data_IF_083772875765
#
_entry.id   IF_083772875765
#
_cell.length_a   1.000
_cell.length_b   1.000
_cell.length_c   1.000
_cell.angle_alpha   90.00
_cell.angle_beta   90.00
_cell.angle_gamma   90.00
#
_symmetry.space_group_name_H-M   'P 1'
#
loop_
_entity.id
_entity.type
_entity.pdbx_description
1 polymer ?
#
# COMPACT_ATOMS: atom_id res chain seq x y z
N UNK A 1 2.78 -25.49 28.76
CA UNK A 1 2.50 -24.96 28.37
C UNK A 1 3.46 -24.69 27.23
N UNK A 2 2.91 -24.35 25.82
CA UNK A 2 4.17 -24.59 24.46
C UNK A 2 4.96 -22.69 24.69
N UNK A 3 6.39 -23.81 24.53
CA UNK A 3 7.15 -22.48 25.09
C UNK A 3 7.45 -21.88 23.81
N UNK A 4 7.53 -20.19 23.75
CA UNK A 4 7.76 -19.51 21.99
C UNK A 4 8.93 -19.53 21.85
N UNK A 5 9.64 -20.02 20.68
CA UNK A 5 10.79 -20.11 20.25
C UNK A 5 11.15 -18.59 19.95
N UNK A 6 11.25 -17.39 20.11
CA UNK A 6 11.34 -16.13 20.16
C UNK A 6 12.50 -15.24 19.17
N UNK A 7 13.79 -16.67 19.16
CA UNK A 7 14.90 -16.82 18.59
C UNK A 7 14.68 -16.97 16.82
N UNK A 8 13.51 -18.15 16.53
CA UNK A 8 13.09 -18.12 15.11
C UNK A 8 12.52 -17.33 14.74
N UNK A 9 11.60 -16.32 15.68
CA UNK A 9 10.35 -15.77 14.78
C UNK A 9 10.78 -14.45 14.79
N UNK A 10 11.83 -13.74 15.35
CA UNK A 10 12.38 -12.89 15.49
C UNK A 10 13.11 -12.37 14.04
N UNK A 11 13.80 -12.95 13.39
CA UNK A 11 14.22 -12.82 11.69
C UNK A 11 13.09 -12.62 11.07
N UNK A 12 12.12 -13.50 10.84
CA UNK A 12 11.25 -13.63 10.18
C UNK A 12 9.96 -12.58 10.31
N UNK A 13 9.95 -11.84 11.67
CA UNK A 13 9.13 -10.97 11.31
C UNK A 13 9.89 -9.49 11.32
N UNK A 14 11.67 -9.63 11.23
CA UNK A 14 12.48 -8.57 10.52
C UNK A 14 12.15 -8.68 9.22
N UNK A 15 12.04 -9.56 8.71
CA UNK A 15 11.88 -9.57 7.05
C UNK A 15 10.65 -8.93 6.68
N UNK A 16 9.22 -9.68 7.56
CA UNK A 16 8.48 -9.05 6.98
C UNK A 16 8.17 -7.76 7.47
N UNK A 17 8.21 -6.77 8.20
CA UNK A 17 8.79 -5.64 8.88
C UNK A 17 9.36 -4.83 7.73
N UNK A 18 10.82 -5.00 7.22
CA UNK A 18 11.35 -4.49 6.00
C UNK A 18 10.23 -4.30 4.90
N UNK A 19 9.54 -5.39 4.52
CA UNK A 19 9.09 -5.58 3.28
C UNK A 19 7.27 -4.37 3.55
N UNK A 20 7.27 -4.35 4.50
CA UNK A 20 6.09 -4.09 4.60
C UNK A 20 6.13 -2.37 5.07
N UNK A 21 7.71 -2.04 5.46
CA UNK A 21 8.46 -0.67 5.22
C UNK A 21 8.84 -0.02 4.05
N UNK A 22 8.84 -0.93 3.44
CA UNK A 22 9.72 -0.59 1.97
C UNK A 22 8.16 -0.13 1.22
N UNK A 23 7.25 -0.96 1.61
CA UNK A 23 5.96 -0.51 0.74
C UNK A 23 4.72 0.84 1.46
N UNK A 24 5.32 0.63 2.70
CA UNK A 24 4.35 1.86 3.35
C UNK A 24 5.52 2.45 4.24
N UNK A 25 5.84 3.50 3.44
CA UNK A 25 6.24 4.56 4.28
C UNK A 25 6.17 5.50 5.41
N UNK A 26 5.12 5.08 5.57
CA UNK A 26 4.25 6.03 6.57
C UNK A 26 4.50 4.98 8.06
N UNK A 27 5.32 4.08 8.16
CA UNK A 27 5.87 3.66 9.28
C UNK A 27 6.74 2.98 8.97
N UNK A 28 8.05 3.15 10.47
CA UNK A 28 9.12 2.43 10.68
C UNK A 28 9.19 0.85 10.47
N UNK A 29 10.40 0.63 9.89
CA UNK A 29 10.37 -0.96 10.29
C UNK A 29 10.16 -1.57 11.44
N UNK A 30 11.01 -0.90 12.85
CA UNK A 30 11.25 -1.09 13.79
C UNK A 30 9.64 -1.36 14.57
N UNK A 31 8.94 -0.03 14.22
CA UNK A 31 7.68 0.16 14.94
C UNK A 31 6.77 -1.03 14.37
N UNK A 32 7.09 -1.64 13.12
CA UNK A 32 6.08 -2.26 11.97
C UNK A 32 7.03 -4.05 12.69
N UNK A 33 8.14 -4.28 13.35
CA UNK A 33 9.04 -5.06 13.84
C UNK A 33 8.63 -6.02 15.40
N UNK A 34 7.83 -4.51 15.90
CA UNK A 34 7.94 -4.37 17.32
C UNK A 34 5.83 -4.95 17.58
N UNK A 35 5.44 -4.66 16.61
CA UNK A 35 3.92 -4.44 16.88
C UNK A 35 3.59 -6.00 16.11
N UNK A 36 4.52 -6.99 15.38
CA UNK A 36 4.54 -7.82 15.04
C UNK A 36 4.71 -8.95 15.78
N UNK A 37 5.36 -8.50 16.70
CA UNK A 37 6.27 -9.20 18.23
C UNK A 37 5.16 -9.57 19.26
N UNK A 38 4.64 -8.05 19.09
CA UNK A 38 3.28 -7.88 20.23
C UNK A 38 2.04 -8.44 20.15
N UNK A 39 1.49 -8.86 18.43
CA UNK A 39 0.70 -9.21 18.25
C UNK A 39 1.27 -10.99 18.38
N UNK A 40 2.71 -11.58 17.87
CA UNK A 40 2.75 -12.41 18.37
C UNK A 40 3.13 -13.26 19.74
N UNK A 41 3.38 -12.40 20.93
CA UNK A 41 2.92 -12.34 22.17
C UNK A 41 1.89 -12.65 22.77
N UNK A 42 1.09 -11.67 21.87
CA UNK A 42 -0.81 -11.98 22.38
C UNK A 42 -1.09 -13.02 22.34
N UNK A 43 -1.20 -13.67 20.95
CA UNK A 43 -1.89 -14.49 20.31
C UNK A 43 -0.60 -16.00 20.55
N UNK A 44 0.38 -15.96 21.69
CA UNK A 44 1.41 -16.98 21.88
C UNK A 44 0.55 -18.09 21.71
N UNK A 45 -0.27 -18.82 22.19
CA UNK A 45 -0.98 -20.09 22.27
C UNK A 45 -1.31 -20.70 20.89
N UNK A 46 -1.46 -19.55 19.77
CA UNK A 46 -1.88 -19.45 18.31
C UNK A 46 -0.44 -20.50 17.81
N UNK A 47 0.07 -18.86 17.67
CA UNK A 47 1.39 -19.18 17.26
C UNK A 47 2.56 -20.20 17.33
N UNK A 48 2.25 -20.81 18.89
CA UNK A 48 2.96 -21.64 19.66
C UNK A 48 2.26 -22.90 18.77
N UNK A 49 0.87 -23.09 17.98
CA UNK A 49 1.33 -24.32 16.85
C UNK A 49 1.38 -24.14 15.89
N UNK A 50 1.76 -23.22 15.28
CA UNK A 50 2.41 -22.96 14.04
C UNK A 50 3.85 -22.95 13.87
N UNK A 51 4.97 -22.76 14.53
CA UNK A 51 5.88 -23.08 15.04
C UNK A 51 7.26 -23.82 13.85
N UNK A 52 6.75 -24.42 13.23
CA UNK A 52 6.74 -25.50 12.50
C UNK A 52 6.55 -25.33 11.24
N UNK A 53 5.77 -24.16 10.79
CA UNK A 53 5.12 -23.83 9.34
C UNK A 53 5.32 -22.64 9.13
N UNK A 54 6.56 -21.53 8.90
CA UNK A 54 7.09 -20.77 8.28
C UNK A 54 6.34 -19.72 7.57
N UNK A 55 5.37 -20.86 6.84
CA UNK A 55 4.59 -20.24 5.55
C UNK A 55 3.69 -19.64 6.06
N UNK A 56 3.13 -20.26 7.21
CA UNK A 56 1.59 -19.67 8.22
C UNK A 56 2.10 -18.57 8.85
N UNK A 57 3.05 -18.41 9.21
CA UNK A 57 3.71 -17.68 10.08
C UNK A 57 4.24 -16.50 9.58
N UNK A 58 4.70 -16.56 7.95
CA UNK A 58 4.78 -15.26 7.69
C UNK A 58 3.62 -14.26 7.20
N UNK A 59 2.48 -15.64 7.15
CA UNK A 59 0.96 -14.69 6.36
C UNK A 59 0.79 -14.06 7.54
N UNK A 60 0.25 -14.86 9.06
CA UNK A 60 0.06 -13.94 10.56
C UNK A 60 1.03 -12.75 10.47
N UNK A 61 1.88 -12.51 10.32
CA UNK A 61 3.05 -11.65 10.64
C UNK A 61 2.98 -10.56 9.59
N UNK A 62 2.47 -10.63 8.19
CA UNK A 62 2.33 -10.20 7.19
C UNK A 62 0.88 -9.19 7.41
N UNK A 63 -0.15 -10.26 7.95
CA UNK A 63 -1.64 -9.30 7.97
C UNK A 63 -1.41 -8.22 9.76
N UNK A 64 -0.57 -8.85 10.77
CA UNK A 64 -0.21 -7.87 11.76
C UNK A 64 0.18 -6.60 11.57
N UNK A 65 1.20 -6.47 10.44
CA UNK A 65 2.57 -5.64 10.36
C UNK A 65 1.45 -4.79 9.28
N UNK A 66 0.81 -5.53 8.41
CA UNK A 66 -0.14 -4.64 7.67
C UNK A 66 -1.75 -3.56 8.11
N UNK A 67 -2.03 -4.71 9.11
CA UNK A 67 -3.05 -3.79 9.86
C UNK A 67 -2.38 -2.69 10.92
N UNK A 68 -1.44 -2.96 11.26
CA UNK A 68 -0.11 -1.48 12.14
C UNK A 68 -0.54 -0.45 10.98
N UNK A 69 0.51 -0.49 9.91
CA UNK A 69 0.31 0.63 8.62
C UNK A 69 -0.79 1.42 8.19
N UNK A 70 -1.98 0.20 7.92
CA UNK A 70 -3.02 0.77 8.08
C UNK A 70 -3.67 1.48 8.96
N UNK A 71 -3.46 1.67 10.04
CA UNK A 71 -4.15 2.21 11.30
C UNK A 71 -3.28 3.60 11.33
N UNK A 72 -1.52 3.69 11.30
CA UNK A 72 -0.90 4.69 11.20
C UNK A 72 -1.64 5.64 10.01
N UNK A 73 -1.84 4.86 9.06
CA UNK A 73 -2.78 5.83 7.86
C UNK A 73 -4.11 6.51 8.35
N UNK A 74 -4.54 5.49 8.41
CA UNK A 74 -5.83 6.08 9.00
C UNK A 74 -5.79 7.17 10.26
N UNK A 75 -4.89 6.89 10.90
CA UNK A 75 -4.52 7.90 12.08
C UNK A 75 -4.02 9.44 10.89
N UNK A 76 -3.22 9.43 10.32
CA UNK A 76 -2.38 10.76 9.67
C UNK A 76 -3.49 11.45 8.97
N UNK A 77 -4.01 10.25 7.63
CA UNK A 77 -5.47 10.74 6.91
C UNK A 77 -6.30 11.96 7.31
N UNK A 78 -6.85 11.29 8.82
CA UNK A 78 -7.58 12.08 9.97
C UNK A 78 -7.17 13.24 10.16
N UNK A 79 -5.72 13.30 10.37
CA UNK A 79 -4.77 14.48 11.24
C UNK A 79 -4.55 15.59 10.32
N UNK A 80 -3.87 14.96 9.02
CA UNK A 80 -2.93 15.67 8.16
C UNK A 80 -3.81 16.61 7.19
N UNK A 81 -5.29 15.75 6.64
CA UNK A 81 -6.08 16.04 5.37
C UNK A 81 -5.51 15.61 4.20
N UNK A 82 -4.21 14.93 4.36
CA UNK A 82 -3.08 14.59 3.50
C UNK A 82 -3.39 13.03 3.40
N UNK A 83 -3.80 13.20 1.94
CA UNK A 83 -4.08 11.14 1.43
C UNK A 83 -2.69 10.37 1.22
N UNK A 84 -2.44 9.67 2.36
CA UNK A 84 -1.22 8.81 1.76
C UNK A 84 -1.89 7.72 0.72
N UNK A 85 -1.37 7.49 -0.65
CA UNK A 85 -1.51 6.45 -1.99
C UNK A 85 -0.59 5.28 -1.55
N UNK A 86 -0.97 4.16 -1.96
CA UNK A 86 -0.35 3.30 -2.34
C UNK A 86 0.03 2.74 -3.72
N UNK A 87 0.92 1.85 -4.26
CA UNK A 87 1.10 1.26 -5.63
C UNK A 87 -0.48 0.89 -6.22
N UNK A 88 -0.71 -0.34 -5.26
CA UNK A 88 -1.89 -0.88 -5.69
C UNK A 88 -3.02 -0.07 -6.21
N UNK A 89 -2.79 0.95 -5.48
CA UNK A 89 -4.08 2.20 -5.19
C UNK A 89 -3.98 3.70 -6.32
N UNK A 90 -2.97 3.48 -6.72
CA UNK A 90 -2.49 4.75 -7.86
C UNK A 90 -2.40 3.88 -8.77
N UNK A 91 -2.90 2.01 -9.13
CA UNK A 91 -3.04 1.76 -10.57
C UNK A 91 -4.83 1.67 -10.69
N UNK A 92 -5.40 1.50 -9.19
CA UNK A 92 -6.70 1.53 -9.43
C UNK A 92 -6.97 3.07 -9.59
N UNK A 93 -6.53 4.16 -9.92
CA UNK A 93 -6.73 5.46 -9.49
C UNK A 93 -6.54 5.73 -11.56
N UNK A 94 -5.24 5.07 -11.82
CA UNK A 94 -4.72 5.26 -13.51
C UNK A 94 -6.06 4.33 -14.23
N UNK A 95 -6.60 3.14 -13.85
CA UNK A 95 -7.57 2.68 -15.00
C UNK A 95 -8.85 3.45 -14.44
N UNK A 96 -8.94 4.26 -13.89
CA UNK A 96 -10.30 5.32 -13.40
C UNK A 96 -10.16 6.01 -14.70
N UNK A 97 -8.65 6.64 -15.73
CA UNK A 97 -9.31 7.33 -16.06
C UNK A 97 -9.53 6.99 -17.73
N UNK A 98 -9.71 5.66 -18.00
CA UNK A 98 -10.56 5.27 -18.96
C UNK A 98 -12.33 6.07 -18.82
N UNK A 99 -12.34 6.08 -17.79
CA UNK A 99 -14.20 6.51 -17.26
C UNK A 99 -14.43 7.77 -17.27
N UNK A 100 -15.34 8.24 -17.63
CA UNK A 100 -15.52 9.46 -17.65
C UNK A 100 -15.81 10.26 -16.54
N UNK A 101 -15.76 11.42 -15.67
CA UNK A 101 -16.08 11.77 -14.04
C UNK A 101 -17.23 11.92 -14.00
N UNK A 102 -18.42 11.50 -15.04
CA UNK A 102 -19.97 11.31 -14.77
C UNK A 102 -19.75 9.77 -14.13
N UNK A 103 -19.60 8.56 -14.89
CA UNK A 103 -19.20 7.14 -14.64
C UNK A 103 -18.64 7.31 -13.22
N UNK A 104 -17.50 8.18 -13.00
CA UNK A 104 -17.13 7.48 -11.36
C UNK A 104 -18.29 7.97 -10.85
N UNK A 105 -18.08 9.14 -10.59
CA UNK A 105 -19.40 9.59 -9.97
C UNK A 105 -20.46 8.99 -9.26
N UNK A 106 -20.75 8.55 -9.92
CA UNK A 106 -21.78 6.84 -9.78
C UNK A 106 -21.76 6.04 -9.17
N UNK A 107 -20.18 5.53 -9.09
CA UNK A 107 -19.16 4.86 -8.21
C UNK A 107 -18.86 4.90 -6.81
N UNK A 108 -18.68 6.44 -6.83
CA UNK A 108 -18.43 7.06 -5.02
C UNK A 108 -19.58 6.62 -4.57
N UNK A 109 -19.22 6.33 -3.29
CA UNK A 109 -20.09 6.34 -1.83
C UNK A 109 -21.38 5.72 -1.51
N UNK A 110 -20.95 4.00 -2.74
CA UNK A 110 -21.80 3.04 -2.16
C UNK A 110 -21.80 2.14 -1.21
N UNK A 111 -20.62 2.47 -0.25
CA UNK A 111 -19.98 1.75 0.88
C UNK A 111 -19.28 3.19 1.60
N UNK A 112 -19.82 3.87 2.21
CA UNK A 112 -19.62 5.06 2.82
C UNK A 112 -19.60 4.71 4.13
N UNK A 113 -18.87 3.95 4.67
CA UNK A 113 -18.20 3.44 5.99
C UNK A 113 -17.10 4.90 6.87
N UNK A 114 -17.92 5.89 7.75
CA UNK A 114 -18.07 7.01 8.38
C UNK A 114 -16.85 7.26 8.59
N UNK A 115 -15.68 6.23 9.15
CA UNK A 115 -14.60 5.77 9.49
C UNK A 115 -13.47 5.26 8.80
N UNK A 116 -13.65 5.23 7.17
CA UNK A 116 -12.75 4.74 6.47
C UNK A 116 -12.63 5.61 5.43
N UNK A 117 -11.94 6.40 4.95
CA UNK A 117 -10.92 7.21 3.82
C UNK A 117 -10.32 6.21 3.19
N UNK A 118 -11.19 5.54 2.33
CA UNK A 118 -10.74 4.63 1.53
C UNK A 118 -10.60 5.59 0.02
N UNK A 119 -9.55 5.48 -1.23
CA UNK A 119 -9.63 6.37 -2.26
C UNK A 119 -10.95 6.06 -2.89
N UNK A 120 -11.42 4.86 -2.90
CA UNK A 120 -13.09 4.79 -3.35
C UNK A 120 -13.54 5.90 -3.04
N UNK A 121 -13.64 6.49 -1.88
CA UNK A 121 -14.49 8.03 -1.74
C UNK A 121 -13.65 9.51 -2.15
N UNK A 122 -12.47 9.11 -2.28
CA UNK A 122 -11.93 10.18 -2.93
C UNK A 122 -10.99 9.91 -4.36
N UNK A 123 -11.72 9.40 -4.93
CA UNK A 123 -11.15 8.92 -6.46
C UNK A 123 -11.07 9.90 -7.36
N UNK A 124 -11.57 11.04 -7.18
CA UNK A 124 -11.63 12.18 -8.06
C UNK A 124 -10.21 13.04 -7.81
N UNK A 125 -10.28 13.43 -6.36
CA UNK A 125 -8.95 13.92 -5.88
C UNK A 125 -7.94 13.32 -6.15
N UNK A 126 -7.46 11.74 -6.35
CA UNK A 126 -6.40 11.03 -6.56
C UNK A 126 -6.62 11.11 -7.82
N UNK A 127 -7.37 11.62 -8.87
CA UNK A 127 -7.07 11.45 -10.25
C UNK A 127 -6.76 13.13 -10.72
N UNK A 128 -6.94 13.78 -9.69
CA UNK A 128 -6.48 15.32 -9.79
C UNK A 128 -4.69 15.12 -9.25
N UNK A 129 -4.79 14.70 -8.46
CA UNK A 129 -3.21 14.51 -7.86
C UNK A 129 -2.44 13.49 -8.86
N UNK A 130 -3.25 12.52 -9.54
CA UNK A 130 -2.32 11.43 -10.26
C UNK A 130 -2.07 12.18 -11.73
N UNK A 131 -3.11 13.22 -11.98
CA UNK A 131 -2.82 14.00 -13.89
C UNK A 131 -1.70 15.45 -13.34
N UNK A 132 -0.99 15.92 -11.68
CA UNK A 132 -0.42 16.98 -11.69
C UNK A 132 0.96 15.85 -11.52
N UNK A 133 0.63 14.89 -11.11
CA UNK A 133 1.94 14.12 -10.56
C UNK A 133 2.68 13.51 -11.75
N UNK A 134 1.93 12.96 -12.64
CA UNK A 134 2.54 12.47 -13.62
C UNK A 134 3.21 12.66 -14.11
N UNK A 135 3.43 14.33 -14.69
CA UNK A 135 3.98 15.38 -15.75
C UNK A 135 5.45 15.52 -14.94
N UNK A 136 5.61 14.92 -14.21
CA UNK A 136 6.78 15.09 -13.10
C UNK A 136 7.82 13.62 -13.29
N UNK A 137 7.28 12.64 -14.03
CA UNK A 137 7.85 11.73 -14.20
C UNK A 137 8.43 11.69 -15.70
N UNK A 138 9.35 11.09 -16.27
CA UNK A 138 10.45 10.80 -17.23
C UNK A 138 9.28 10.41 -18.68
N UNK A 139 9.23 10.93 -19.94
CA UNK A 139 8.05 10.40 -20.36
C UNK A 139 7.75 8.99 -21.10
N UNK A 140 9.24 8.20 -20.94
CA UNK A 140 9.01 6.94 -20.82
C UNK A 140 8.08 6.15 -19.87
N UNK A 141 7.88 6.50 -18.42
CA UNK A 141 7.06 5.84 -17.33
C UNK A 141 5.31 6.46 -18.26
N UNK A 142 5.79 8.03 -18.16
CA UNK A 142 4.27 8.67 -18.56
C UNK A 142 3.69 7.60 -19.93
N UNK A 143 4.66 7.25 -21.22
CA UNK A 143 3.65 6.35 -22.13
C UNK A 143 3.61 4.90 -21.55
N UNK A 144 4.28 4.25 -21.03
CA UNK A 144 4.09 3.21 -20.28
C UNK A 144 2.68 2.74 -19.14
N UNK A 145 2.72 4.04 -18.70
CA UNK A 145 1.30 4.29 -17.47
C UNK A 145 0.23 4.34 -18.69
N UNK A 146 0.49 5.18 -19.19
CA UNK A 146 -0.69 5.83 -20.18
C UNK A 146 -1.00 4.54 -21.16
N UNK A 147 -0.32 3.26 -21.82
CA UNK A 147 -0.35 2.52 -22.20
C UNK A 147 -1.38 1.42 -21.41
N UNK A 148 -0.63 0.68 -20.59
CA UNK A 148 -0.91 -0.21 -20.07
C UNK A 148 -1.95 -0.36 -18.88
N UNK A 149 -1.86 1.15 -17.92
CA UNK A 149 -2.99 1.07 -17.02
C UNK A 149 -4.17 2.15 -17.36
N UNK A 150 -4.03 3.12 -18.13
CA UNK A 150 -5.35 3.75 -18.60
C UNK A 150 -5.71 3.23 -19.95
N UNK A 151 -5.48 3.26 -20.86
CA UNK A 151 -5.88 2.25 -22.29
C UNK A 151 -6.12 0.50 -21.77
N UNK A 152 -5.49 0.33 -20.93
CA UNK A 152 -5.77 -1.17 -21.22
C UNK A 152 -5.05 -2.25 -21.86
N UNK A 153 -3.63 -1.61 -22.46
CA UNK A 153 -3.69 -2.12 -23.64
C UNK A 153 -2.23 -3.49 -23.09
N UNK A 154 -2.43 -4.68 -23.76
CA UNK A 154 -2.00 -5.83 -23.36
C UNK A 154 0.02 -5.40 -23.51
N UNK A 155 0.19 -5.86 -22.48
CA UNK A 155 2.48 -5.37 -22.56
C UNK A 155 2.74 -6.79 -23.59
N UNK A 156 3.74 -5.70 -24.35
CA UNK A 156 4.75 -6.42 -25.41
C UNK A 156 5.42 -7.47 -25.16
N UNK A 157 6.05 -7.86 -23.75
CA UNK A 157 6.80 -8.56 -23.37
C UNK A 157 6.84 -7.74 -21.62
N UNK A 158 7.61 -8.91 -21.22
CA UNK A 158 8.28 -9.20 -19.27
C UNK A 158 8.59 -7.52 -19.09
N UNK A 159 9.12 -7.23 -20.05
CA UNK A 159 10.42 -5.90 -20.00
C UNK A 159 9.37 -5.02 -19.57
N UNK A 160 8.56 -4.62 -20.34
CA UNK A 160 7.41 -3.78 -20.52
C UNK A 160 6.38 -3.65 -19.17
N UNK A 161 5.80 -5.05 -18.72
CA UNK A 161 5.34 -5.31 -17.55
C UNK A 161 6.22 -4.77 -16.14
N UNK A 162 7.39 -5.08 -16.17
CA UNK A 162 8.17 -4.83 -14.63
C UNK A 162 8.49 -3.39 -15.22
N UNK A 163 8.56 -2.64 -15.94
CA UNK A 163 9.06 -1.04 -16.64
C UNK A 163 7.75 -0.49 -15.76
N UNK A 164 6.41 -0.57 -16.24
CA UNK A 164 5.08 -0.28 -15.73
C UNK A 164 4.43 -0.82 -14.50
N UNK A 165 5.31 -1.51 -13.56
CA UNK A 165 5.46 -1.50 -12.16
C UNK A 165 6.11 -0.85 -11.78
N UNK A 166 7.15 -0.38 -12.30
CA UNK A 166 8.12 0.74 -11.81
C UNK A 166 7.88 2.47 -11.91
N UNK A 167 7.32 2.61 -13.31
CA UNK A 167 6.53 3.44 -13.23
C UNK A 167 5.31 3.70 -12.40
N UNK A 168 5.11 2.80 -12.04
CA UNK A 168 3.45 3.32 -11.15
C UNK A 168 3.80 3.61 -9.35
N UNK A 169 5.06 2.91 -9.44
CA UNK A 169 6.00 2.76 -8.28
C UNK A 169 6.44 4.47 -7.99
N UNK A 170 7.11 4.50 -8.77
CA UNK A 170 7.66 6.50 -9.31
C UNK A 170 6.38 7.23 -9.31
N UNK A 171 5.02 6.74 -9.39
CA UNK A 171 3.80 7.73 -9.67
C UNK A 171 3.78 8.02 -8.45
N UNK A 172 3.50 6.46 -7.64
CA UNK A 172 3.02 6.72 -6.50
C UNK A 172 3.90 7.68 -5.30
N UNK A 173 5.74 7.43 -5.56
CA UNK A 173 6.51 8.38 -5.05
C UNK A 173 6.16 10.02 -5.18
N UNK A 174 6.21 10.42 -6.17
CA UNK A 174 5.59 11.73 -6.45
C UNK A 174 4.35 11.93 -6.15
N UNK A 175 3.68 11.40 -6.51
CA UNK A 175 1.93 11.86 -4.88
C UNK A 175 2.12 12.25 -3.84
N UNK A 176 3.19 11.49 -3.46
CA UNK A 176 3.21 11.65 -1.60
C UNK A 176 4.53 12.60 -1.66
N UNK A 177 5.10 13.10 -2.52
CA UNK A 177 5.75 14.14 -2.24
C UNK A 177 5.35 15.13 -1.78
N UNK A 178 4.28 15.66 -1.30
CA UNK A 178 4.16 16.30 -0.71
C UNK A 178 3.72 16.62 0.41
N UNK A 179 3.40 15.20 1.00
CA UNK A 179 2.60 14.65 2.04
C UNK A 179 3.96 14.49 3.38
N UNK A 180 5.13 15.05 2.61
CA UNK A 180 6.35 15.36 3.52
C UNK A 180 6.90 16.50 3.74
N UNK A 181 6.23 17.66 3.04
CA UNK A 181 7.15 18.73 3.28
C UNK A 181 6.23 19.32 4.47
N UNK A 182 4.95 19.06 4.69
CA UNK A 182 3.99 19.50 5.80
C UNK A 182 4.24 19.43 7.14
N UNK A 183 5.60 18.76 7.56
CA UNK A 183 6.89 18.72 8.35
C UNK A 183 8.05 19.93 8.89
#
# INVERSE_FOLDING_TARGET
>A
MTEIDWVALEPLAEKVAREIAGKWPIVEKDDVKQEILLHAYQEKHLIAQYQGDKETLRKVFWNAGRRYAAKERAHLDLMDDQYFYTPDEVRGVMRSFIYTDAEVSQQIGKKDDLTRCVITDNIASARMDAETAIQRLNRDYQEVIMRLFVYGLPHIDETERKRGYRAIDALTAEMNRNIRTGR
#
